data_IF_150279352395
#
_entry.id   IF_150279352395
#
_cell.length_a   1.000
_cell.length_b   1.000
_cell.length_c   1.000
_cell.angle_alpha   90.00
_cell.angle_beta   90.00
_cell.angle_gamma   90.00
#
_symmetry.space_group_name_H-M   'P 1'
#
loop_
_entity.id
_entity.type
_entity.pdbx_description
1 polymer ?
#
# COMPACT_ATOMS: atom_id res chain seq x y z
N UNK A 1 11.12 -14.45 20.94
CA UNK A 1 10.17 -13.82 20.30
C UNK A 1 9.84 -12.97 21.01
N UNK A 2 9.52 -11.28 20.18
CA UNK A 2 9.84 -10.14 20.39
C UNK A 2 8.57 -10.22 19.95
N UNK A 3 7.69 -9.57 21.18
CA UNK A 3 6.42 -8.56 20.92
C UNK A 3 6.13 -6.82 20.76
N UNK A 4 5.41 -6.75 19.62
CA UNK A 4 5.37 -5.68 19.42
C UNK A 4 3.88 -5.51 19.44
N UNK A 5 3.59 -4.55 20.42
CA UNK A 5 1.94 -4.17 21.32
C UNK A 5 1.78 -2.71 20.93
N UNK A 6 0.22 -2.50 19.98
CA UNK A 6 0.10 -0.87 20.33
C UNK A 6 -1.09 -1.00 20.52
N UNK A 7 -2.15 0.23 21.79
CA UNK A 7 -3.21 0.46 22.03
C UNK A 7 -4.03 1.03 21.33
N UNK A 8 -3.78 1.91 20.16
CA UNK A 8 -3.80 2.36 19.51
C UNK A 8 -4.93 1.34 18.65
N UNK A 9 -5.82 2.36 18.14
CA UNK A 9 -6.86 1.70 16.86
C UNK A 9 -5.71 1.72 15.57
N UNK A 10 -5.74 0.10 14.86
CA UNK A 10 -5.45 -0.35 13.78
C UNK A 10 -6.28 0.62 12.59
N UNK A 11 -6.82 1.39 12.80
CA UNK A 11 -7.25 2.95 11.83
C UNK A 11 -6.26 3.77 11.87
N UNK A 12 -5.23 4.46 12.89
CA UNK A 12 -4.11 4.66 12.99
C UNK A 12 -2.93 4.12 12.30
N UNK A 13 -2.53 5.03 11.64
CA UNK A 13 -1.38 4.72 10.75
C UNK A 13 -0.07 4.27 11.70
N UNK A 14 1.30 3.95 10.83
CA UNK A 14 2.44 3.68 11.48
C UNK A 14 3.31 5.26 12.22
N UNK A 15 3.27 5.71 12.05
CA UNK A 15 3.32 6.97 12.98
C UNK A 15 2.61 7.05 14.23
N UNK A 16 1.67 6.52 14.42
CA UNK A 16 0.71 6.47 15.87
C UNK A 16 0.89 5.41 16.12
N UNK A 17 1.44 4.68 15.40
CA UNK A 17 1.27 3.21 16.01
C UNK A 17 2.75 2.87 16.46
N UNK A 18 3.57 2.95 17.69
CA UNK A 18 5.10 3.32 18.25
C UNK A 18 5.93 1.60 17.32
N UNK A 19 5.07 0.53 18.27
CA UNK A 19 5.23 -0.55 18.07
C UNK A 19 5.10 -1.02 16.50
N UNK A 20 4.14 -0.79 15.67
CA UNK A 20 4.16 -1.34 14.80
C UNK A 20 5.21 -0.54 13.80
N UNK A 21 5.59 0.45 14.06
CA UNK A 21 6.27 1.23 13.42
C UNK A 21 7.99 0.58 14.01
N UNK A 22 8.53 0.42 15.09
CA UNK A 22 9.46 -0.39 15.43
C UNK A 22 9.31 -1.55 15.21
N UNK A 23 8.52 -2.29 14.61
CA UNK A 23 8.40 -4.15 14.09
C UNK A 23 9.01 -3.70 12.26
N UNK A 24 8.24 -2.84 12.10
CA UNK A 24 9.01 -2.37 10.26
C UNK A 24 10.58 -1.79 10.73
N UNK A 25 10.71 -0.95 11.66
CA UNK A 25 12.43 -0.91 11.85
C UNK A 25 13.09 -2.13 11.72
N UNK A 26 13.03 -3.00 12.50
CA UNK A 26 13.49 -4.14 13.07
C UNK A 26 13.28 -5.38 12.14
N UNK A 27 12.53 -5.01 10.84
CA UNK A 27 12.16 -6.08 9.74
C UNK A 27 13.23 -5.86 8.59
N UNK A 28 13.33 -4.10 8.21
CA UNK A 28 14.49 -3.65 7.98
C UNK A 28 15.96 -4.12 7.71
N UNK A 29 15.75 -4.41 9.16
CA UNK A 29 17.22 -4.70 10.22
C UNK A 29 17.27 -6.61 10.17
N UNK A 30 16.51 -7.20 9.27
CA UNK A 30 16.00 -8.49 9.27
C UNK A 30 16.29 -9.23 10.69
N UNK A 31 15.95 -8.64 11.73
CA UNK A 31 15.90 -8.94 13.22
C UNK A 31 15.15 -10.45 13.45
N UNK A 32 14.37 -10.33 12.42
CA UNK A 32 13.47 -11.92 12.08
C UNK A 32 12.95 -11.98 11.27
N UNK A 33 12.40 -13.27 11.12
CA UNK A 33 12.09 -13.91 9.45
C UNK A 33 10.46 -14.18 9.48
N UNK A 34 10.01 -13.84 10.15
CA UNK A 34 8.60 -14.02 10.48
C UNK A 34 7.92 -13.16 11.34
N UNK A 35 6.80 -12.34 10.95
CA UNK A 35 5.68 -11.99 11.54
C UNK A 35 4.66 -12.35 11.67
N UNK A 36 4.35 -13.15 13.19
CA UNK A 36 2.67 -13.72 13.59
C UNK A 36 1.55 -12.55 13.75
N UNK A 37 0.45 -12.50 13.57
CA UNK A 37 -0.68 -11.51 13.91
C UNK A 37 -1.46 -12.50 13.75
N UNK A 38 -2.27 -11.53 14.72
CA UNK A 38 -3.80 -12.72 15.28
C UNK A 38 -4.70 -12.61 13.94
N UNK A 39 -5.12 -11.47 12.93
CA UNK A 39 -5.87 -11.45 12.33
C UNK A 39 -5.67 -10.21 11.64
N UNK A 40 -5.75 -10.44 9.88
CA UNK A 40 -5.51 -8.94 8.80
C UNK A 40 -6.24 -7.63 9.86
N UNK A 41 -7.01 -7.38 10.36
CA UNK A 41 -7.91 -6.57 11.04
C UNK A 41 -7.11 -5.98 12.50
N UNK A 42 -6.71 -6.78 13.19
CA UNK A 42 -5.11 -6.48 14.11
C UNK A 42 -4.47 -5.99 13.39
N UNK A 43 -3.87 -6.75 12.58
CA UNK A 43 -2.48 -6.37 11.50
C UNK A 43 -3.10 -4.61 11.18
N UNK A 44 -3.77 -4.18 10.59
CA UNK A 44 -4.57 -2.54 9.68
C UNK A 44 -5.81 -3.05 9.43
N UNK A 45 -6.40 -1.82 9.83
CA UNK A 45 -7.81 -1.15 9.41
C UNK A 45 -7.71 0.10 8.72
N UNK A 46 -6.52 0.38 8.07
CA UNK A 46 -6.27 2.36 7.37
C UNK A 46 -6.69 1.12 5.84
N UNK A 47 -7.70 -0.23 5.95
CA UNK A 47 -7.91 -0.12 4.66
C UNK A 47 -6.66 -1.17 3.61
N UNK A 48 -7.87 -1.72 2.50
CA UNK A 48 -7.44 -2.97 1.59
C UNK A 48 -5.57 -2.35 0.90
N UNK A 49 -5.88 -1.14 0.08
CA UNK A 49 -4.25 -0.98 -0.55
C UNK A 49 -2.99 -0.40 1.03
N UNK A 50 -3.65 0.14 2.00
CA UNK A 50 -2.68 0.45 2.94
C UNK A 50 -2.13 -1.12 3.60
N UNK A 51 -2.81 -1.84 3.97
CA UNK A 51 -2.69 -3.22 4.39
C UNK A 51 -2.00 -4.28 3.62
N UNK A 52 -2.03 -4.12 1.91
CA UNK A 52 -1.26 -4.65 1.31
C UNK A 52 0.25 -4.17 0.81
N UNK A 53 0.48 -2.64 1.25
CA UNK A 53 1.97 -1.93 1.04
C UNK A 53 2.59 -2.47 2.26
N UNK A 54 2.02 -2.51 3.47
CA UNK A 54 2.31 -3.16 4.35
C UNK A 54 3.12 -4.54 4.28
N UNK A 55 2.73 -5.58 3.88
CA UNK A 55 2.70 -6.75 3.75
C UNK A 55 3.61 -6.93 2.40
N UNK A 56 3.59 -6.40 1.23
CA UNK A 56 4.93 -5.90 0.07
C UNK A 56 6.39 -5.55 0.97
N UNK A 57 6.00 -4.77 1.95
CA UNK A 57 7.23 -4.15 2.58
C UNK A 57 7.94 -5.38 3.61
N UNK A 58 7.15 -6.25 4.02
CA UNK A 58 7.50 -7.30 4.97
C UNK A 58 8.84 -7.96 3.73
N UNK A 59 7.49 -8.40 2.72
CA UNK A 59 8.18 -9.62 1.31
C UNK A 59 9.41 -8.77 1.44
N UNK A 60 9.42 -7.36 0.96
CA UNK A 60 10.85 -6.96 0.25
C UNK A 60 11.80 -7.07 0.97
N UNK A 61 11.36 -6.93 2.68
CA UNK A 61 12.37 -6.85 3.82
C UNK A 61 13.13 -8.52 3.71
N UNK A 62 12.44 -9.54 3.01
CA UNK A 62 12.67 -10.72 2.82
C UNK A 62 12.23 -11.37 4.65
N UNK A 63 11.28 -10.71 5.01
CA UNK A 63 10.57 -10.71 5.95
C UNK A 63 8.92 -12.04 5.68
N UNK A 64 8.87 -13.11 6.33
CA UNK A 64 7.59 -13.83 5.86
C UNK A 64 6.65 -12.96 7.00
N UNK A 65 5.12 -13.44 6.31
CA UNK A 65 3.75 -13.24 7.64
C UNK A 65 3.00 -14.33 7.60
N UNK A 66 2.41 -14.16 8.98
CA UNK A 66 1.45 -15.47 8.58
C UNK A 66 0.10 -14.83 10.09
N UNK A 67 -0.93 -15.27 9.39
CA UNK A 67 -1.90 -14.92 10.26
C UNK A 67 -2.31 -16.42 11.39
N UNK A 68 -2.65 -16.22 12.21
CA UNK A 68 -3.32 -17.44 13.59
C UNK A 68 -4.34 -17.73 13.04
N UNK A 69 -5.53 -16.77 12.77
CA UNK A 69 -6.89 -16.93 12.03
C UNK A 69 -7.14 -17.55 10.92
N UNK A 70 -6.14 -17.34 10.44
CA UNK A 70 -6.40 -16.95 8.63
C UNK A 70 -4.71 -17.53 7.73
N UNK A 71 -5.04 -18.82 8.17
CA UNK A 71 -3.86 -19.56 7.52
C UNK A 71 -4.09 -19.40 6.17
N UNK A 72 -4.71 -19.36 5.43
CA UNK A 72 -4.58 -18.75 4.14
C UNK A 72 -3.74 -17.35 3.64
N UNK A 73 -4.20 -16.54 4.79
CA UNK A 73 -2.89 -15.37 4.32
C UNK A 73 -1.42 -15.89 4.59
N UNK A 74 -0.71 -16.63 5.12
CA UNK A 74 0.64 -17.16 5.32
C UNK A 74 1.31 -16.98 3.93
N UNK A 75 2.31 -16.30 3.72
CA UNK A 75 3.24 -16.21 2.96
C UNK A 75 3.99 -17.57 1.98
N UNK A 76 3.93 -18.51 2.74
CA UNK A 76 3.95 -20.08 1.99
C UNK A 76 3.08 -20.43 1.59
N UNK A 77 2.33 -19.56 1.30
CA UNK A 77 0.64 -20.17 0.12
C UNK A 77 1.17 -18.97 -0.92
N UNK A 78 1.62 -19.61 -2.46
CA UNK A 78 1.62 -19.03 -3.36
C UNK A 78 0.65 -18.28 -4.24
N UNK A 79 -0.14 -19.04 -3.90
CA UNK A 79 -1.87 -18.97 -4.50
C UNK A 79 -2.21 -17.31 -3.92
N UNK A 80 -2.26 -17.09 -2.62
CA UNK A 80 -2.45 -15.78 -2.09
C UNK A 80 -1.42 -15.02 -2.14
N UNK A 81 -0.25 -14.97 -2.31
CA UNK A 81 0.92 -13.75 -2.90
C UNK A 81 0.35 -12.89 -4.31
N UNK A 82 -0.09 -14.38 -5.19
CA UNK A 82 -0.83 -14.06 -6.63
C UNK A 82 -1.68 -13.32 -6.34
N UNK A 83 -3.01 -13.27 -5.51
CA UNK A 83 -4.20 -12.98 -5.25
C UNK A 83 -4.08 -11.58 -4.68
N UNK A 84 -2.67 -11.23 -3.58
CA UNK A 84 -2.82 -10.24 -3.60
C UNK A 84 -2.33 -9.41 -4.29
N UNK A 85 -0.90 -10.02 -5.56
CA UNK A 85 -0.52 -8.97 -6.16
C UNK A 85 -1.85 -8.61 -7.18
N UNK A 86 -2.58 -9.45 -7.75
CA UNK A 86 -3.73 -9.19 -8.50
C UNK A 86 -4.49 -8.31 -8.43
N UNK A 87 -4.85 -8.49 -6.89
CA UNK A 87 -6.02 -7.10 -6.32
C UNK A 87 -4.97 -5.96 -6.05
N UNK A 88 -3.96 -6.34 -6.15
CA UNK A 88 -2.85 -4.87 -6.00
C UNK A 88 -2.71 -4.12 -7.31
N UNK A 89 -2.59 -4.94 -8.38
CA UNK A 89 -2.40 -4.59 -9.61
C UNK A 89 -3.85 -3.83 -10.45
N UNK A 90 -5.31 -4.72 -9.82
CA UNK A 90 -6.13 -4.07 -10.26
C UNK A 90 -6.61 -2.57 -9.57
N UNK A 91 -5.80 -2.53 -7.95
CA UNK A 91 -6.14 -1.20 -7.60
C UNK A 91 -5.32 -0.10 -8.43
N UNK A 92 -4.17 -0.38 -8.69
CA UNK A 92 -3.54 0.35 -9.11
C UNK A 92 -3.60 0.65 -10.68
N UNK A 93 -4.19 0.08 -11.45
CA UNK A 93 -5.42 0.25 -12.96
C UNK A 93 -6.34 1.13 -12.40
N UNK A 94 -6.82 1.09 -11.20
CA UNK A 94 -8.70 1.94 -11.00
C UNK A 94 -7.99 3.37 -10.23
N UNK A 95 -6.35 3.31 -9.84
CA UNK A 95 -5.89 4.66 -9.79
C UNK A 95 -5.46 5.61 -10.51
N UNK A 96 -4.92 4.41 -11.67
CA UNK A 96 -4.58 5.43 -13.19
C UNK A 96 -5.22 5.73 -13.91
N UNK A 97 -6.53 5.12 -13.59
CA UNK A 97 -7.80 5.48 -15.02
C UNK A 97 -8.27 6.74 -14.02
N UNK A 98 -8.32 6.48 -12.83
CA UNK A 98 -9.34 8.32 -11.38
C UNK A 98 -8.29 9.37 -12.02
N UNK A 99 -7.03 8.99 -12.14
CA UNK A 99 -5.72 9.74 -12.55
C UNK A 99 -5.89 11.15 -14.01
N UNK A 100 -6.31 9.62 -14.52
CA UNK A 100 -6.56 10.15 -15.85
C UNK A 100 -7.50 11.03 -16.25
N UNK A 101 -8.82 10.15 -15.86
CA UNK A 101 -10.14 11.05 -15.43
C UNK A 101 -10.15 12.46 -15.00
N UNK A 102 -9.45 13.04 -13.90
CA UNK A 102 -9.20 14.34 -13.61
C UNK A 102 -8.49 14.66 -14.08
N UNK A 103 -7.50 14.73 -15.29
CA UNK A 103 -6.59 15.61 -16.06
C UNK A 103 -6.83 15.50 -17.05
N UNK A 104 -8.11 14.75 -17.72
CA UNK A 104 -9.22 15.57 -18.63
C UNK A 104 -9.55 16.41 -18.75
N UNK A 105 -10.47 16.12 -16.60
CA UNK A 105 -11.79 17.13 -16.84
C UNK A 105 -11.05 18.53 -16.74
N UNK A 106 -9.63 18.43 -16.02
CA UNK A 106 -8.29 19.41 -15.68
C UNK A 106 -8.21 20.22 -17.55
N UNK A 107 -8.05 19.49 -17.94
CA UNK A 107 -7.93 19.85 -19.66
C UNK A 107 -9.06 20.76 -20.01
N UNK A 108 -10.43 20.42 -20.08
CA UNK A 108 -11.15 20.52 -20.40
C UNK A 108 -11.76 22.00 -19.98
N UNK A 109 -11.83 22.34 -18.80
CA UNK A 109 -11.85 23.42 -17.41
C UNK A 109 -11.12 24.90 -18.53
N UNK A 110 -9.61 24.02 -18.54
CA UNK A 110 -8.50 25.16 -18.91
C UNK A 110 -8.99 25.40 -20.59
N UNK A 111 -9.74 25.08 -21.49
CA UNK A 111 -9.89 24.91 -22.76
C UNK A 111 -11.22 26.12 -22.87
N UNK A 112 -12.12 25.31 -21.65
CA UNK A 112 -13.24 26.86 -21.91
C UNK A 112 -12.80 28.24 -20.92
N UNK A 113 -12.05 28.24 -20.26
CA UNK A 113 -11.22 29.54 -19.48
C UNK A 113 -10.30 30.22 -20.78
N UNK A 114 -10.29 29.66 -22.34
CA UNK A 114 -9.99 30.72 -22.96
C UNK A 114 -8.21 29.98 -23.49
N UNK A 115 -7.04 29.32 -22.16
CA UNK A 115 -6.47 28.46 -22.26
C UNK A 115 -5.92 28.02 -23.23
N UNK A 116 -4.74 28.04 -24.28
CA UNK A 116 -4.25 26.99 -25.09
C UNK A 116 -3.59 26.17 -24.82
N UNK A 117 -3.44 25.02 -24.77
CA UNK A 117 -2.67 23.57 -23.87
C UNK A 117 -1.46 22.82 -25.77
N UNK A 118 -1.01 22.49 -25.11
CA UNK A 118 -0.34 21.84 -26.11
C UNK A 118 1.29 22.28 -25.76
N UNK A 119 2.13 21.91 -26.60
CA UNK A 119 3.76 23.03 -26.84
C UNK A 119 3.22 23.92 -27.75
N UNK A 120 3.99 24.97 -27.06
CA UNK A 120 3.71 26.66 -27.41
C UNK A 120 4.80 26.34 -28.91
N UNK A 121 3.92 27.13 -29.82
CA UNK A 121 4.52 27.62 -31.56
C UNK A 121 5.69 28.28 -31.25
N UNK A 122 6.51 27.74 -31.05
CA UNK A 122 8.16 28.39 -31.09
C UNK A 122 8.58 28.40 -32.61
N UNK A 123 7.97 29.38 -33.60
CA UNK A 123 8.45 30.09 -34.44
C UNK A 123 7.92 31.51 -34.68
N UNK A 124 8.71 32.43 -33.57
CA UNK A 124 8.56 33.67 -33.98
C UNK A 124 9.76 34.08 -35.69
N UNK A 125 9.14 34.82 -36.60
CA UNK A 125 9.89 35.23 -37.29
C UNK A 125 10.41 37.18 -37.32
#
# INVERSE_FOLDING_TARGET
>A
VVEYVDRESGTRGRRERKDFDRMFADAVRRRFDVVLFWALDRFSREGIRKTIAYLERLDACGVAFKSYTEPFLDTDNELIAHIVLGVTSYYAQQEALRISERTKAGLERARRNGKVLGRPDGFER
#
